data_IF_317065148744
#
_entry.id   IF_317065148744
#
_cell.length_a   1.000
_cell.length_b   1.000
_cell.length_c   1.000
_cell.angle_alpha   90.00
_cell.angle_beta   90.00
_cell.angle_gamma   90.00
#
_symmetry.space_group_name_H-M   'P 1'
#
loop_
_entity.id
_entity.type
_entity.pdbx_description
1 polymer ?
#
# COMPACT_ATOMS: atom_id res chain seq x y z
N UNK A 1 -1.76 -37.20 -18.76
CA UNK A 1 -2.77 -37.69 -17.68
C UNK A 1 -3.69 -38.43 -18.56
N UNK A 2 -4.11 -39.85 -17.77
CA UNK A 2 -5.44 -40.12 -17.82
C UNK A 2 -6.70 -39.22 -17.33
N UNK A 3 -7.01 -39.17 -18.64
CA UNK A 3 -8.36 -39.16 -18.17
C UNK A 3 -9.41 -39.21 -17.19
N UNK A 4 -9.29 -38.90 -16.23
CA UNK A 4 -10.07 -38.92 -14.81
C UNK A 4 -11.56 -38.05 -14.82
N UNK A 5 -12.69 -38.54 -14.87
CA UNK A 5 -13.89 -38.17 -14.74
C UNK A 5 -14.54 -37.24 -13.30
N UNK A 6 -13.97 -35.84 -13.48
CA UNK A 6 -13.69 -35.21 -12.64
C UNK A 6 -15.37 -34.04 -12.64
N UNK A 7 -15.48 -33.50 -11.49
CA UNK A 7 -16.33 -32.84 -11.13
C UNK A 7 -15.87 -31.48 -10.37
N UNK A 8 -16.22 -30.69 -11.60
CA UNK A 8 -15.74 -29.17 -10.96
C UNK A 8 -16.67 -28.29 -10.51
N UNK A 9 -17.04 -27.62 -9.25
CA UNK A 9 -17.49 -27.06 -8.75
C UNK A 9 -16.74 -25.35 -8.55
N UNK A 10 -17.44 -24.50 -8.91
CA UNK A 10 -16.82 -23.69 -8.79
C UNK A 10 -17.97 -22.09 -7.75
N UNK A 11 -17.05 -21.68 -6.76
CA UNK A 11 -17.65 -21.03 -5.98
C UNK A 11 -17.59 -19.53 -6.45
N UNK A 12 -18.61 -18.74 -6.40
CA UNK A 12 -18.09 -17.08 -6.51
C UNK A 12 -17.40 -17.05 -5.11
N UNK A 13 -17.28 -15.39 -5.59
CA UNK A 13 -15.92 -14.65 -4.94
C UNK A 13 -17.01 -14.30 -3.56
N UNK A 14 -18.44 -13.97 -3.56
CA UNK A 14 -19.28 -13.34 -3.12
C UNK A 14 -19.75 -14.52 -1.48
N UNK A 15 -19.25 -15.75 -2.02
CA UNK A 15 -20.18 -17.13 -1.34
C UNK A 15 -18.80 -16.85 -0.24
N UNK A 16 -17.38 -16.60 -0.43
CA UNK A 16 -16.18 -16.39 0.32
C UNK A 16 -16.48 -15.18 0.92
N UNK A 17 -16.94 -14.34 0.51
CA UNK A 17 -17.11 -12.92 1.34
C UNK A 17 -17.82 -12.68 2.69
N UNK A 18 -19.50 -13.72 2.50
CA UNK A 18 -20.38 -14.22 3.10
C UNK A 18 -19.69 -14.77 4.44
N UNK A 19 -18.86 -15.80 4.03
CA UNK A 19 -18.45 -17.06 5.21
C UNK A 19 -17.14 -16.08 6.06
N UNK A 20 -16.31 -14.91 5.56
CA UNK A 20 -16.18 -14.64 5.89
C UNK A 20 -16.36 -13.44 6.77
N UNK A 21 -17.55 -12.68 6.47
CA UNK A 21 -17.97 -12.56 7.48
C UNK A 21 -19.51 -12.67 8.67
N UNK A 22 -19.44 -14.48 8.41
CA UNK A 22 -19.62 -15.29 9.44
C UNK A 22 -18.69 -15.69 10.20
N UNK A 23 -17.49 -15.17 10.38
CA UNK A 23 -16.29 -15.67 11.39
C UNK A 23 -15.90 -17.11 11.18
N UNK A 24 -16.23 -17.67 9.28
CA UNK A 24 -15.63 -18.72 8.86
C UNK A 24 -14.71 -18.82 8.46
N UNK A 25 -13.94 -19.13 8.82
CA UNK A 25 -12.22 -18.40 8.19
C UNK A 25 -11.22 -19.56 8.06
N UNK A 26 -11.63 -20.75 9.01
CA UNK A 26 -10.47 -21.73 9.80
C UNK A 26 -11.60 -23.08 9.70
N UNK A 27 -11.76 -24.09 8.71
CA UNK A 27 -13.45 -24.66 8.48
C UNK A 27 -12.42 -26.29 7.57
N UNK A 28 -12.76 -27.17 8.19
CA UNK A 28 -12.38 -28.01 7.62
C UNK A 28 -13.82 -28.12 6.23
N UNK A 29 -13.65 -28.63 4.71
CA UNK A 29 -14.43 -28.52 3.88
C UNK A 29 -15.45 -29.54 4.37
N UNK A 30 -15.27 -30.77 4.98
CA UNK A 30 -15.74 -31.96 5.32
C UNK A 30 -17.23 -31.23 6.23
N UNK A 31 -17.14 -30.24 7.15
CA UNK A 31 -18.09 -29.89 8.05
C UNK A 31 -18.67 -28.39 7.07
N UNK A 32 -18.60 -28.13 6.00
CA UNK A 32 -18.80 -26.86 4.32
C UNK A 32 -19.79 -27.36 3.34
N UNK A 33 -18.88 -28.33 2.89
CA UNK A 33 -19.62 -29.05 1.95
C UNK A 33 -20.01 -30.58 1.44
N UNK A 34 -20.72 -31.01 1.75
CA UNK A 34 -21.38 -32.71 1.01
C UNK A 34 -21.88 -32.45 -0.26
N UNK A 35 -21.31 -33.57 -1.34
CA UNK A 35 -22.13 -33.65 -2.75
C UNK A 35 -23.08 -34.77 -2.70
N UNK A 36 -23.93 -34.60 -2.92
CA UNK A 36 -25.12 -35.61 -3.14
C UNK A 36 -25.90 -36.00 -4.42
N UNK A 37 -25.76 -37.24 -4.50
CA UNK A 37 -25.84 -37.25 -5.85
C UNK A 37 -27.04 -38.90 -5.97
N UNK A 38 -27.83 -38.12 -6.84
CA UNK A 38 -28.94 -39.09 -7.30
C UNK A 38 -29.56 -39.95 -8.49
N UNK A 39 -29.25 -40.75 -8.82
CA UNK A 39 -29.34 -41.58 -9.89
C UNK A 39 -30.77 -41.48 -10.23
N UNK A 40 -31.53 -41.42 -11.03
CA UNK A 40 -32.97 -41.50 -11.46
C UNK A 40 -33.02 -42.54 -12.53
N UNK A 41 -32.22 -42.95 -13.13
CA UNK A 41 -31.92 -43.94 -14.61
C UNK A 41 -32.11 -44.99 -13.77
N UNK A 42 -31.10 -45.48 -12.76
CA UNK A 42 -31.37 -46.85 -12.08
C UNK A 42 -31.60 -47.16 -10.77
N UNK A 43 -33.27 -47.25 -10.02
CA UNK A 43 -33.44 -46.68 -9.49
C UNK A 43 -32.69 -47.61 -7.94
N UNK A 44 -32.22 -48.88 -8.40
CA UNK A 44 -31.44 -49.42 -7.32
C UNK A 44 -30.06 -48.77 -6.99
N UNK A 45 -29.80 -47.86 -7.71
CA UNK A 45 -28.23 -47.51 -7.61
C UNK A 45 -28.22 -46.17 -6.33
N UNK A 46 -29.53 -45.72 -5.65
CA UNK A 46 -29.50 -44.85 -4.67
C UNK A 46 -29.31 -43.50 -4.88
N UNK A 47 -29.20 -43.19 -3.44
CA UNK A 47 -28.16 -41.89 -3.07
C UNK A 47 -26.53 -42.18 -2.94
N UNK A 48 -25.96 -41.83 -3.27
CA UNK A 48 -24.05 -41.14 -3.07
C UNK A 48 -23.74 -40.12 -2.84
N UNK A 49 -23.47 -40.18 -1.59
CA UNK A 49 -22.68 -38.95 -0.28
C UNK A 49 -21.36 -38.77 -0.45
N UNK A 50 -20.89 -37.65 -0.96
CA UNK A 50 -19.12 -37.77 -1.27
C UNK A 50 -19.18 -35.96 -0.14
N UNK A 51 -17.97 -36.71 0.97
CA UNK A 51 -17.75 -35.88 2.12
C UNK A 51 -16.12 -35.24 1.75
N UNK A 52 -16.31 -34.17 1.43
CA UNK A 52 -14.66 -33.21 0.96
C UNK A 52 -13.30 -33.85 2.38
N UNK A 53 -12.37 -33.85 2.12
CA UNK A 53 -11.44 -34.07 3.13
C UNK A 53 -9.95 -33.11 3.21
N UNK A 54 -10.64 -31.85 2.52
CA UNK A 54 -10.00 -30.98 2.25
C UNK A 54 -10.25 -30.00 3.40
N UNK A 55 -8.52 -28.68 3.99
CA UNK A 55 -8.54 -27.55 5.00
C UNK A 55 -9.16 -26.63 4.03
N UNK A 56 -9.79 -25.57 4.53
CA UNK A 56 -10.10 -24.19 4.00
C UNK A 56 -9.75 -23.41 4.57
N UNK A 57 -8.26 -22.31 4.43
CA UNK A 57 -7.40 -21.42 5.05
C UNK A 57 -8.32 -20.01 4.34
N UNK A 58 -8.73 -18.95 5.05
CA UNK A 58 -9.10 -17.66 4.32
C UNK A 58 -8.24 -17.15 5.80
N UNK A 59 -7.27 -16.71 4.72
CA UNK A 59 -6.35 -15.25 5.30
C UNK A 59 -6.86 -14.14 5.03
N UNK A 60 -7.44 -13.22 5.55
CA UNK A 60 -7.73 -11.77 5.28
C UNK A 60 -6.70 -11.09 5.43
N UNK A 61 -6.27 -10.32 3.96
CA UNK A 61 -4.89 -9.58 3.32
C UNK A 61 -4.84 -8.23 4.25
N UNK A 62 -3.75 -8.25 5.09
CA UNK A 62 -3.15 -7.22 5.90
C UNK A 62 -3.22 -5.82 5.00
N UNK A 63 -3.03 -4.34 5.71
CA UNK A 63 -3.27 -3.45 5.20
C UNK A 63 -1.53 -3.32 5.09
N UNK A 64 -1.18 -2.39 3.69
CA UNK A 64 -0.07 -2.82 3.45
C UNK A 64 0.20 -1.02 2.87
N UNK A 65 1.24 -0.41 2.97
CA UNK A 65 1.56 0.71 2.77
C UNK A 65 3.04 0.62 1.29
N UNK A 66 3.23 1.07 0.80
CA UNK A 66 4.10 0.79 -0.42
C UNK A 66 4.51 2.66 -0.46
N UNK A 67 5.95 2.89 -0.37
CA UNK A 67 6.08 4.12 -1.22
C UNK A 67 7.57 4.21 -1.52
N UNK A 68 7.25 4.48 -3.13
CA UNK A 68 8.26 3.96 -4.07
C UNK A 68 8.65 5.75 -4.98
N UNK A 69 9.86 6.07 -4.88
CA UNK A 69 10.24 7.23 -5.89
C UNK A 69 9.78 7.21 -7.33
N UNK A 70 8.96 8.08 -7.75
CA UNK A 70 8.60 8.19 -9.06
C UNK A 70 9.53 8.25 -9.91
N UNK A 71 10.61 8.31 -9.75
CA UNK A 71 11.67 7.90 -10.17
C UNK A 71 12.43 6.12 -10.13
N UNK A 72 11.53 5.36 -9.19
CA UNK A 72 11.91 3.89 -8.81
C UNK A 72 13.58 3.90 -8.59
N UNK A 73 14.11 4.22 -7.94
CA UNK A 73 15.49 4.39 -7.51
C UNK A 73 15.35 4.40 -5.40
N UNK A 74 15.98 4.08 -4.98
CA UNK A 74 16.25 3.88 -3.06
C UNK A 74 16.69 5.40 -2.93
N UNK A 75 17.40 6.38 -3.28
CA UNK A 75 18.03 7.03 -3.14
C UNK A 75 18.10 8.32 -4.31
N UNK A 76 17.20 8.88 -4.13
CA UNK A 76 17.09 10.12 -5.64
C UNK A 76 17.70 11.45 -5.39
N UNK A 77 18.32 11.89 -5.63
CA UNK A 77 19.25 12.99 -5.62
C UNK A 77 19.03 13.87 -6.95
N UNK A 78 18.59 15.23 -5.89
CA UNK A 78 18.37 16.79 -7.37
C UNK A 78 20.18 17.79 -7.32
N UNK A 79 20.20 18.09 -7.96
CA UNK A 79 20.96 19.33 -8.16
C UNK A 79 20.40 20.98 -8.47
N UNK A 80 20.47 22.06 -7.94
CA UNK A 80 20.35 23.22 -8.40
C UNK A 80 20.96 24.54 -7.70
N UNK A 81 20.52 25.68 -8.36
CA UNK A 81 20.95 27.09 -7.62
C UNK A 81 19.69 27.23 -6.41
N UNK A 82 20.60 28.10 -5.44
CA UNK A 82 19.88 29.12 -4.36
C UNK A 82 19.59 30.21 -4.96
N UNK A 83 18.62 30.48 -4.73
CA UNK A 83 18.03 31.91 -4.86
C UNK A 83 16.77 32.20 -5.23
N UNK A 84 16.02 33.42 -5.09
CA UNK A 84 14.90 33.95 -5.53
C UNK A 84 14.40 33.79 -7.03
N UNK A 85 13.53 33.04 -7.33
CA UNK A 85 13.64 32.64 -8.84
C UNK A 85 14.15 31.71 -9.46
N UNK A 86 15.18 30.73 -8.82
CA UNK A 86 15.41 29.39 -8.93
C UNK A 86 14.31 28.43 -8.74
N UNK A 87 14.07 27.15 -9.29
CA UNK A 87 13.02 26.45 -9.38
C UNK A 87 13.43 25.78 -8.33
N UNK A 88 12.18 25.36 -7.59
CA UNK A 88 12.13 24.11 -6.50
C UNK A 88 12.54 23.02 -6.60
N UNK A 89 13.63 22.28 -6.18
CA UNK A 89 13.80 20.67 -6.03
C UNK A 89 12.66 19.63 -5.45
N UNK A 90 11.87 19.28 -6.28
CA UNK A 90 10.37 18.57 -6.21
C UNK A 90 11.30 16.85 -6.10
N UNK A 91 11.14 16.17 -5.14
CA UNK A 91 11.01 14.58 -4.95
C UNK A 91 9.47 13.50 -5.04
N UNK A 92 9.33 13.50 -6.19
CA UNK A 92 8.01 12.26 -6.46
C UNK A 92 8.03 11.36 -5.62
N UNK A 93 6.97 10.84 -5.27
CA UNK A 93 6.90 9.55 -4.19
C UNK A 93 5.28 8.87 -4.73
N UNK A 94 5.22 7.61 -5.35
CA UNK A 94 4.47 6.71 -5.72
C UNK A 94 3.88 6.01 -4.21
N UNK A 95 2.74 6.64 -3.74
CA UNK A 95 2.17 6.23 -2.19
C UNK A 95 1.02 5.27 -2.82
N UNK A 96 1.40 3.70 -2.58
CA UNK A 96 0.23 2.65 -2.74
C UNK A 96 -0.15 2.09 -1.50
N UNK A 97 -1.67 1.93 -1.53
CA UNK A 97 -1.47 1.17 -0.12
C UNK A 97 -2.97 -0.41 -0.79
N UNK A 98 -2.63 -1.34 0.34
CA UNK A 98 -3.31 -2.14 -0.31
C UNK A 98 -3.93 -2.56 1.21
N UNK A 99 -5.40 -3.28 0.98
CA UNK A 99 -6.03 -4.28 1.38
C UNK A 99 -7.42 -3.70 1.59
N UNK A 100 -8.37 -4.49 1.98
CA UNK A 100 -9.28 -4.04 2.34
C UNK A 100 -10.45 -3.46 3.30
N UNK A 101 -9.24 -3.28 4.32
CA UNK A 101 -9.28 -2.14 5.25
C UNK A 101 -8.76 -0.88 4.78
N UNK A 102 -9.75 0.33 4.67
CA UNK A 102 -8.45 1.72 4.45
C UNK A 102 -8.44 1.39 5.82
N UNK A 103 -7.02 2.31 6.05
CA UNK A 103 -6.62 2.77 7.34
C UNK A 103 -7.58 4.02 7.64
N UNK A 104 -8.05 4.63 8.31
CA UNK A 104 -9.17 5.66 8.57
C UNK A 104 -8.28 7.07 8.69
N UNK A 105 -6.65 6.70 8.93
CA UNK A 105 -6.06 7.83 8.12
C UNK A 105 -4.83 7.62 7.85
N UNK A 106 -3.61 8.00 7.32
CA UNK A 106 -2.49 8.04 6.80
C UNK A 106 -1.48 8.84 7.07
N UNK A 107 -0.73 8.91 8.05
CA UNK A 107 -0.22 10.14 8.40
C UNK A 107 1.45 10.17 7.55
N UNK A 108 1.68 10.95 6.78
CA UNK A 108 3.03 11.12 6.04
C UNK A 108 3.85 12.03 6.21
N UNK A 109 5.29 11.97 7.21
CA UNK A 109 5.94 12.51 7.58
C UNK A 109 7.28 12.58 7.17
N UNK A 110 8.39 13.64 6.75
CA UNK A 110 9.28 14.22 6.28
C UNK A 110 10.64 14.31 6.87
N UNK A 111 11.18 13.44 7.50
CA UNK A 111 12.39 13.32 8.94
C UNK A 111 13.71 13.70 8.14
N UNK A 112 14.54 14.47 9.09
CA UNK A 112 15.61 14.79 8.33
C UNK A 112 16.40 15.70 9.43
N UNK A 113 17.92 16.40 8.98
CA UNK A 113 18.80 17.37 9.68
C UNK A 113 17.19 18.70 9.69
N UNK A 114 17.05 19.32 10.78
CA UNK A 114 16.21 20.25 10.64
C UNK A 114 17.07 21.86 11.69
N UNK A 115 16.41 22.68 11.71
CA UNK A 115 16.75 23.69 12.23
C UNK A 115 16.02 24.67 12.44
N UNK A 116 15.52 24.94 13.54
CA UNK A 116 14.40 26.32 13.90
C UNK A 116 14.67 27.57 13.43
N UNK A 117 14.13 28.27 12.84
CA UNK A 117 14.87 30.05 12.83
C UNK A 117 13.13 30.66 12.96
N UNK A 118 13.41 31.33 14.05
CA UNK A 118 11.85 32.53 13.83
C UNK A 118 10.65 31.50 14.68
N UNK A 119 10.61 30.39 15.25
CA UNK A 119 10.10 29.57 14.99
C UNK A 119 9.34 28.39 14.33
N UNK A 120 10.12 28.29 12.71
CA UNK A 120 9.69 27.78 11.75
C UNK A 120 10.69 26.78 11.26
N UNK A 121 10.34 25.66 11.12
CA UNK A 121 11.24 24.49 11.09
C UNK A 121 12.06 24.33 9.48
N UNK A 122 13.32 24.29 9.46
CA UNK A 122 13.34 24.47 7.93
C UNK A 122 14.81 22.99 7.87
N UNK A 123 14.58 22.24 6.95
CA UNK A 123 15.51 20.94 6.27
C UNK A 123 16.86 21.51 6.24
N UNK A 124 18.00 20.79 7.22
CA UNK A 124 19.50 21.86 6.87
C UNK A 124 19.96 20.66 5.78
N UNK A 125 20.74 21.66 4.97
CA UNK A 125 21.61 21.35 4.32
C UNK A 125 22.90 21.62 4.40
N UNK A 126 23.85 20.39 4.47
CA UNK A 126 25.02 20.34 4.83
C UNK A 126 26.27 20.33 3.72
N UNK A 127 27.19 21.13 3.48
CA UNK A 127 28.04 20.37 2.88
C UNK A 127 28.81 19.47 3.11
N UNK A 128 29.77 18.23 2.52
CA UNK A 128 30.67 17.46 3.10
C UNK A 128 31.08 17.74 4.47
N UNK A 129 31.82 19.05 4.26
CA UNK A 129 32.95 19.05 5.09
C UNK A 129 32.39 19.74 6.31
N UNK A 130 30.68 20.29 6.26
CA UNK A 130 30.27 20.65 7.37
C UNK A 130 30.04 22.20 7.75
N UNK A 131 31.24 22.57 6.82
CA UNK A 131 31.33 24.08 6.68
C UNK A 131 29.87 25.12 6.39
N UNK A 132 29.10 24.76 4.67
CA UNK A 132 28.18 25.18 4.49
C UNK A 132 26.98 24.88 5.48
N UNK A 133 26.24 25.72 5.83
CA UNK A 133 24.97 24.93 6.43
C UNK A 133 23.86 25.95 5.98
N UNK A 134 22.94 25.85 5.11
CA UNK A 134 21.70 26.55 4.34
C UNK A 134 20.30 25.50 4.82
N UNK A 135 19.42 26.18 5.49
CA UNK A 135 18.25 26.11 6.13
C UNK A 135 17.30 26.48 4.55
N UNK A 136 16.75 25.24 4.56
CA UNK A 136 15.57 25.65 3.37
C UNK A 136 13.91 25.09 3.74
N UNK A 137 12.62 25.66 3.77
CA UNK A 137 11.26 25.32 4.28
C UNK A 137 11.15 23.81 3.33
N UNK A 138 10.92 23.16 3.69
CA UNK A 138 10.35 21.47 3.26
C UNK A 138 8.38 21.43 3.22
N UNK A 139 7.97 21.81 2.16
CA UNK A 139 6.22 21.32 2.25
C UNK A 139 6.82 19.79 1.55
N UNK A 140 5.49 19.35 2.03
CA UNK A 140 4.71 18.14 1.79
C UNK A 140 3.19 18.57 0.77
N UNK A 141 3.52 18.20 0.00
CA UNK A 141 2.01 17.89 -0.78
C UNK A 141 1.37 16.73 -1.36
N UNK A 142 -0.17 16.58 -1.25
CA UNK A 142 -0.40 15.15 -1.57
C UNK A 142 -1.30 15.67 -3.03
N UNK A 143 -1.44 14.73 -4.08
CA UNK A 143 -2.01 14.68 -5.25
C UNK A 143 -2.61 13.50 -5.68
N UNK A 144 -4.07 13.13 -5.61
CA UNK A 144 -4.39 12.40 -6.37
C UNK A 144 -4.04 11.70 -7.75
N UNK A 145 -3.55 10.80 -8.01
CA UNK A 145 -2.46 10.50 -9.11
C UNK A 145 -1.35 11.65 -9.38
N UNK A 146 -0.07 11.77 -9.23
CA UNK A 146 0.81 11.76 -9.00
C UNK A 146 1.36 13.14 -8.11
N UNK A 147 1.59 12.65 -6.88
CA UNK A 147 2.02 13.32 -5.65
C UNK A 147 3.34 13.94 -5.90
N UNK A 148 3.36 15.32 -6.46
CA UNK A 148 4.82 15.75 -6.33
C UNK A 148 4.79 16.07 -4.58
N UNK A 149 5.86 16.54 -4.55
CA UNK A 149 6.13 16.75 -2.75
C UNK A 149 7.05 17.93 -3.52
N UNK A 150 6.05 19.07 -3.29
CA UNK A 150 6.99 20.77 -3.12
C UNK A 150 7.49 21.14 -2.63
N UNK A 151 8.46 21.76 -1.69
CA UNK A 151 9.01 22.60 -1.50
C UNK A 151 8.94 23.66 -1.28
N UNK A 152 8.15 25.02 -1.49
CA UNK A 152 7.41 26.09 -1.88
C UNK A 152 7.71 27.10 -0.65
N UNK A 153 8.85 28.11 -0.81
CA UNK A 153 9.48 28.71 0.07
C UNK A 153 8.32 30.26 0.39
N UNK A 154 7.87 30.64 1.54
CA UNK A 154 7.20 31.61 1.60
C UNK A 154 8.16 32.84 1.75
N UNK A 155 8.65 33.67 0.43
CA UNK A 155 8.67 35.11 1.41
C UNK A 155 10.01 35.31 1.77
N UNK A 156 11.29 35.90 1.21
CA UNK A 156 12.33 37.02 1.47
C UNK A 156 12.34 36.70 2.81
N UNK A 157 13.84 36.24 2.87
CA UNK A 157 14.88 36.25 3.53
C UNK A 157 15.83 37.10 3.22
N UNK A 158 16.15 38.59 3.41
CA UNK A 158 17.51 39.43 3.00
C UNK A 158 18.06 39.15 3.98
N UNK A 159 19.48 38.44 3.42
CA UNK A 159 20.50 38.25 4.06
C UNK A 159 21.39 39.60 3.99
N UNK A 160 21.08 40.15 5.47
CA UNK A 160 22.29 40.76 5.81
C UNK A 160 23.56 40.07 5.88
N UNK A 161 24.87 40.93 5.07
CA UNK A 161 26.12 40.73 5.12
C UNK A 161 26.74 40.49 6.68
N UNK A 162 27.48 39.54 6.43
CA UNK A 162 28.90 40.11 7.55
C UNK A 162 29.69 39.79 6.53
#
# INVERSE_FOLDING_TARGET
MKSSDSIYVFFSSNFFKQMVNLGISDINTKDLFNFRFQNTTSPESGWYEFSTSNTLIIKPRDFSISIISDEYTSAPSREGYVGSGEPALDFGYIVTTSGKTAADEVLIKVTGPAQVIGGRSYCLFSSDDGTAKVPFPATLSLSPAAARLRPTMPGAMTAGGI
#
